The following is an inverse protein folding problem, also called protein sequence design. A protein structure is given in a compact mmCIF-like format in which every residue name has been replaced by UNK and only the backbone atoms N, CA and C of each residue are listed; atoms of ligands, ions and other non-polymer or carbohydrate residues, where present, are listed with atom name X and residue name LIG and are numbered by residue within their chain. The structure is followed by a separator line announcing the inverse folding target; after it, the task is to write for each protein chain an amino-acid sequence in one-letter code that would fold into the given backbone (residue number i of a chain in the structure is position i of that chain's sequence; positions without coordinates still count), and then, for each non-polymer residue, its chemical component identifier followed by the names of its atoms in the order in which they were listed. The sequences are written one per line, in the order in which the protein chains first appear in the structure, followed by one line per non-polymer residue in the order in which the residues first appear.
data_IF_938380884633
#
_entry.id   IF_938380884633
#
_cell.length_a   1.000
_cell.length_b   1.000
_cell.length_c   1.000
_cell.angle_alpha   90.00
_cell.angle_beta   90.00
_cell.angle_gamma   90.00
#
_symmetry.space_group_name_H-M   'P 1'
#
loop_
_entity.id
_entity.type
_entity.pdbx_description
1 polymer ?
#
# COMPACT_ATOMS: atom_id res chain seq x y z
N UNK A 1 -4.90 18.09 21.98
CA UNK A 1 -4.41 17.37 22.95
C UNK A 1 -3.69 16.22 22.90
N UNK A 2 -2.70 15.79 23.95
CA UNK A 2 -1.83 14.59 23.50
C UNK A 2 -2.40 13.27 23.92
N UNK A 3 -1.57 12.20 23.13
CA UNK A 3 -2.18 11.21 23.68
C UNK A 3 -0.82 9.93 24.05
N UNK A 4 -0.99 9.79 25.35
CA UNK A 4 0.05 8.84 25.20
C UNK A 4 0.30 6.77 24.93
N UNK A 5 1.15 6.85 24.62
CA UNK A 5 0.87 5.28 23.37
C UNK A 5 2.04 4.47 23.81
N UNK A 6 2.24 3.10 23.78
CA UNK A 6 3.03 2.20 24.19
C UNK A 6 3.69 2.00 22.34
N UNK A 7 4.51 2.29 22.54
CA UNK A 7 5.33 1.69 20.72
C UNK A 7 5.87 0.43 20.99
N UNK A 8 5.57 -0.80 20.55
CA UNK A 8 6.18 -1.64 20.57
C UNK A 8 7.34 -1.70 19.18
N UNK A 9 8.68 -1.63 19.53
CA UNK A 9 9.18 -1.60 18.29
C UNK A 9 10.67 -3.33 18.27
N UNK A 10 10.68 -3.69 17.44
CA UNK A 10 11.53 -4.84 17.24
C UNK A 10 10.54 -6.14 17.42
N UNK A 11 11.69 -7.24 16.90
CA UNK A 11 10.89 -8.58 16.61
C UNK A 11 10.98 -9.28 18.41
N UNK A 12 12.00 -8.77 19.37
CA UNK A 12 12.74 -9.24 20.09
C UNK A 12 11.71 -8.61 21.85
N UNK A 13 10.41 -8.49 21.72
CA UNK A 13 9.51 -8.11 22.30
C UNK A 13 10.15 -7.37 23.84
N UNK A 14 11.32 -6.69 24.06
CA UNK A 14 11.66 -6.10 24.93
C UNK A 14 11.93 -4.68 25.04
N UNK A 15 11.81 -4.09 23.71
CA UNK A 15 11.81 -2.35 23.49
C UNK A 15 10.78 -1.98 23.63
N UNK A 16 9.67 -1.70 25.03
CA UNK A 16 8.58 -0.56 24.55
C UNK A 16 8.69 0.60 25.50
N UNK A 17 8.68 1.83 24.27
CA UNK A 17 8.65 3.11 24.42
C UNK A 17 7.63 3.41 24.37
N UNK A 18 7.01 4.55 25.67
CA UNK A 18 6.07 5.00 25.93
C UNK A 18 6.43 6.50 25.16
N UNK A 19 5.56 6.92 24.46
CA UNK A 19 5.48 8.65 23.96
C UNK A 19 4.24 9.35 23.70
N UNK A 20 4.20 10.38 24.20
CA UNK A 20 2.86 11.68 24.17
C UNK A 20 3.20 11.60 22.52
N UNK A 21 1.66 11.49 21.62
CA UNK A 21 1.86 11.50 20.80
C UNK A 21 0.70 12.56 20.05
N UNK A 22 0.56 13.86 19.48
CA UNK A 22 -0.56 14.49 18.81
C UNK A 22 -1.93 13.76 18.58
N UNK A 23 -3.04 14.01 19.30
CA UNK A 23 -3.99 12.75 18.67
C UNK A 23 -4.93 13.89 17.61
N UNK A 24 -4.66 14.82 17.38
CA UNK A 24 -5.39 15.99 16.39
C UNK A 24 -4.97 15.53 15.01
N UNK A 25 -3.57 15.31 14.54
CA UNK A 25 -3.42 15.12 13.38
C UNK A 25 -3.46 14.21 12.94
N UNK A 26 -3.19 13.97 11.64
CA UNK A 26 -2.89 12.42 10.83
C UNK A 26 -2.24 11.31 11.15
N UNK A 27 -2.59 9.92 11.47
CA UNK A 27 -1.96 9.04 11.21
C UNK A 27 -0.71 8.93 10.37
N UNK A 28 -0.77 9.78 9.06
CA UNK A 28 0.68 9.30 8.13
C UNK A 28 1.53 10.26 9.49
N UNK A 29 1.30 11.54 9.18
CA UNK A 29 1.93 12.39 9.66
C UNK A 29 2.68 12.12 11.26
N UNK A 30 2.32 11.58 12.08
CA UNK A 30 2.30 10.88 13.55
C UNK A 30 3.68 9.34 13.52
N UNK A 31 2.61 9.23 12.44
CA UNK A 31 4.24 7.53 11.96
C UNK A 31 5.46 7.99 11.58
N UNK A 32 5.23 9.27 10.61
CA UNK A 32 6.43 9.94 9.95
C UNK A 32 7.50 10.37 11.18
N UNK A 33 6.82 10.95 12.51
CA UNK A 33 7.08 11.29 13.28
C UNK A 33 7.66 10.08 14.64
N UNK A 34 7.58 9.22 14.78
CA UNK A 34 7.40 7.65 15.20
C UNK A 34 8.66 7.39 14.39
N UNK A 35 8.68 7.07 13.24
CA UNK A 35 9.94 6.38 12.50
C UNK A 35 11.16 7.36 12.57
N UNK A 36 10.90 8.81 12.41
CA UNK A 36 11.76 9.36 12.68
C UNK A 36 12.47 9.26 14.54
N UNK A 37 11.67 9.20 15.32
CA UNK A 37 12.10 9.26 16.80
C UNK A 37 12.97 8.06 17.01
N UNK A 38 12.47 6.61 16.58
CA UNK A 38 12.66 5.07 16.65
C UNK A 38 14.23 4.81 15.64
N UNK A 39 14.39 6.29 14.56
CA UNK A 39 15.47 5.76 13.88
C UNK A 39 16.93 5.55 14.44
N UNK A 40 17.32 6.33 15.24
CA UNK A 40 18.21 5.52 16.07
C UNK A 40 18.39 4.47 16.74
N UNK A 41 17.13 3.64 16.99
CA UNK A 41 17.12 2.50 17.66
C UNK A 41 16.96 1.40 16.32
N UNK A 42 16.27 1.53 15.47
CA UNK A 42 16.08 0.66 14.24
C UNK A 42 16.72 1.28 13.29
N UNK A 43 18.26 1.04 12.89
CA UNK A 43 18.02 1.51 11.69
C UNK A 43 17.57 0.93 10.33
N UNK A 44 17.31 -0.17 10.45
CA UNK A 44 15.89 -0.81 9.22
C UNK A 44 14.98 -0.29 9.14
N UNK A 45 14.32 0.57 9.93
CA UNK A 45 13.56 1.74 9.35
C UNK A 45 13.88 3.19 9.07
N UNK A 46 14.99 3.36 8.10
CA UNK A 46 15.43 4.62 7.80
C UNK A 46 14.80 4.64 6.23
N UNK A 47 14.51 3.68 5.47
CA UNK A 47 13.81 3.77 4.04
C UNK A 47 12.64 2.11 3.96
N UNK A 48 11.01 2.92 3.23
CA UNK A 48 9.99 2.60 3.07
C UNK A 48 9.00 3.49 3.52
N UNK A 49 7.66 2.80 3.39
CA UNK A 49 6.67 3.59 3.46
C UNK A 49 6.27 2.24 5.09
N UNK A 50 5.56 3.06 6.35
CA UNK A 50 5.48 1.96 7.22
C UNK A 50 3.74 2.37 7.77
N UNK A 51 3.03 1.17 8.14
CA UNK A 51 1.63 1.47 8.46
C UNK A 51 1.71 1.19 9.76
N UNK A 52 1.38 2.49 10.94
CA UNK A 52 1.07 2.52 12.03
C UNK A 52 -0.72 1.06 12.39
N UNK A 53 0.07 0.40 13.13
CA UNK A 53 -1.27 -0.15 13.96
C UNK A 53 -1.51 -0.01 15.02
N UNK A 54 -2.89 -0.53 16.13
CA UNK A 54 -2.87 -0.55 17.62
C UNK A 54 -3.38 -1.92 17.62
N UNK A 55 -3.18 -1.95 18.89
CA UNK A 55 -3.73 -3.77 19.60
C UNK A 55 -5.22 -2.73 20.11
N UNK A 56 -6.09 -3.95 19.05
CA UNK A 56 -7.59 -4.06 19.68
C UNK A 56 -7.32 -4.83 21.27
N UNK A 57 -8.48 -4.67 21.66
CA UNK A 57 -9.22 -5.33 22.90
C UNK A 57 -9.27 -6.83 23.14
N UNK A 58 -9.09 -6.97 21.80
CA UNK A 58 -9.32 -8.53 21.24
C UNK A 58 -8.03 -8.69 21.61
N UNK A 59 -6.94 -7.98 21.13
CA UNK A 59 -5.39 -8.54 21.44
C UNK A 59 -4.95 -8.81 20.22
N UNK A 60 -5.65 -8.53 18.96
CA UNK A 60 -5.63 -8.28 17.15
C UNK A 60 -4.80 -7.21 16.70
N UNK A 61 -4.20 -6.69 16.07
CA UNK A 61 -3.51 -5.99 15.41
C UNK A 61 -4.66 -5.37 13.95
N UNK A 62 -4.84 -4.06 14.64
CA UNK A 62 -5.62 -3.15 13.43
C UNK A 62 -4.82 -2.32 12.77
N UNK A 63 -4.92 -1.96 11.53
CA UNK A 63 -3.83 -1.04 11.01
C UNK A 63 -4.64 -0.03 10.70
N UNK A 64 -4.31 1.14 11.51
CA UNK A 64 -4.92 2.74 11.33
C UNK A 64 -4.99 3.11 10.44
N UNK A 65 -5.87 4.25 10.27
CA UNK A 65 -6.17 4.59 9.04
C UNK A 65 -5.21 6.15 8.54
N UNK A 66 -4.48 6.05 7.75
CA UNK A 66 -3.45 6.78 7.42
C UNK A 66 -4.54 8.22 7.32
N UNK A 67 -5.23 8.76 6.69
CA UNK A 67 -5.96 9.74 6.52
C UNK A 67 -6.33 10.28 8.24
N UNK A 68 -6.74 9.73 8.57
CA UNK A 68 -7.45 9.76 10.25
C UNK A 68 -6.50 9.98 11.07
N UNK A 69 -7.24 10.49 12.03
CA UNK A 69 -6.52 11.20 13.53
C UNK A 69 -6.51 10.15 14.27
N UNK A 70 -5.59 10.21 15.38
CA UNK A 70 -5.70 9.15 16.58
C UNK A 70 -6.93 9.22 17.16
N UNK A 71 -7.73 10.18 17.27
CA UNK A 71 -8.64 10.09 18.40
C UNK A 71 -10.29 9.94 17.21
N UNK A 72 -10.30 10.04 16.10
CA UNK A 72 -10.97 9.44 15.69
C UNK A 72 -10.92 7.71 15.11
N UNK A 73 -9.82 7.32 14.93
CA UNK A 73 -9.39 5.75 14.83
C UNK A 73 -9.53 5.22 16.26
N UNK A 74 -10.25 6.13 17.74
CA UNK A 74 -10.42 5.49 18.84
C UNK A 74 -8.85 5.01 19.66
N UNK A 75 -8.01 5.64 19.20
CA UNK A 75 -6.57 5.44 20.01
C UNK A 75 -6.62 6.57 21.58
N UNK A 76 -6.75 5.58 22.62
CA UNK A 76 -6.80 6.08 24.10
C UNK A 76 -5.58 5.67 24.32
N UNK A 77 -5.43 6.71 25.56
CA UNK A 77 -4.39 6.72 26.25
C UNK A 77 -3.81 5.47 26.56
N UNK A 78 -2.78 5.34 26.86
CA UNK A 78 -2.03 3.49 27.23
C UNK A 78 -2.37 2.57 26.48
N UNK A 79 -2.75 3.09 24.55
CA UNK A 79 -2.82 2.12 23.51
C UNK A 79 -1.61 1.86 22.98
N UNK A 80 -1.34 0.00 22.81
CA UNK A 80 -0.34 -0.18 22.36
C UNK A 80 -0.18 -0.11 20.98
N UNK A 81 0.89 0.50 20.47
CA UNK A 81 0.70 0.96 18.98
C UNK A 81 1.95 0.12 18.73
N UNK A 82 1.99 -0.65 16.92
CA UNK A 82 3.43 -1.01 16.31
C UNK A 82 3.69 -0.17 15.38
N UNK A 83 4.77 -0.10 14.50
CA UNK A 83 5.51 0.62 13.38
C UNK A 83 5.63 -0.57 12.85
N UNK A 84 5.11 -1.43 11.12
CA UNK A 84 5.16 -2.01 10.36
C UNK A 84 5.89 -1.51 9.33
N UNK A 85 6.89 -1.67 8.46
CA UNK A 85 6.91 -2.08 7.14
C UNK A 85 6.00 -2.28 6.34
N UNK A 86 5.42 -1.25 5.45
CA UNK A 86 4.12 -1.70 4.24
C UNK A 86 5.65 -2.74 2.84
N UNK A 87 4.61 -4.24 3.26
CA UNK A 87 5.29 -4.75 1.87
C UNK A 87 5.08 -3.90 0.65
N UNK A 88 6.19 -3.58 -0.05
CA UNK A 88 6.57 -3.07 -1.02
C UNK A 88 5.30 -3.82 -2.29
N UNK A 89 4.02 -2.68 -2.70
CA UNK A 89 3.88 -3.25 -3.83
C UNK A 89 4.70 -3.45 -4.81
N UNK A 90 4.82 -4.60 -5.02
CA UNK A 90 6.20 -5.42 -5.74
C UNK A 90 5.82 -4.78 -7.24
N UNK A 91 7.32 -3.80 -8.05
CA UNK A 91 6.64 -2.87 -9.06
C UNK A 91 6.35 -3.69 -10.40
N UNK A 92 6.89 -5.35 -9.72
CA UNK A 92 6.29 -6.48 -11.01
C UNK A 92 5.09 -6.93 -11.36
N UNK A 93 4.77 -6.75 -10.06
CA UNK A 93 3.05 -6.49 -9.95
C UNK A 93 1.92 -6.37 -10.74
N UNK A 94 2.29 -4.49 -10.64
CA UNK A 94 1.70 -3.52 -11.73
C UNK A 94 2.11 -3.89 -13.29
N UNK A 95 3.31 -4.03 -13.50
CA UNK A 95 3.47 -4.26 -14.71
C UNK A 95 3.13 -5.70 -15.72
N UNK A 96 3.05 -6.86 -14.74
CA UNK A 96 2.24 -7.78 -15.40
C UNK A 96 0.84 -7.53 -15.57
N UNK A 97 0.49 -7.02 -14.79
CA UNK A 97 -1.30 -6.82 -15.04
C UNK A 97 -1.49 -6.00 -16.81
N UNK A 98 -0.66 -5.00 -16.36
CA UNK A 98 -0.30 -3.88 -17.49
C UNK A 98 -0.36 -4.71 -19.04
N UNK A 99 1.15 -5.50 -18.80
CA UNK A 99 1.13 -6.25 -20.01
C UNK A 99 0.36 -7.24 -20.50
N UNK A 100 -0.50 -7.59 -19.23
CA UNK A 100 -1.54 -8.72 -19.99
C UNK A 100 -3.20 -8.39 -20.90
N UNK A 101 -2.66 -6.79 -20.09
CA UNK A 101 -4.15 -6.15 -20.84
C UNK A 101 -3.74 -6.02 -21.87
N UNK A 102 -2.08 -5.39 -22.46
CA UNK A 102 -1.90 -4.96 -23.72
C UNK A 102 -1.97 -6.18 -24.37
N UNK A 103 -2.10 -7.27 -23.96
CA UNK A 103 -1.56 -8.31 -25.23
C UNK A 103 -2.87 -9.09 -25.03
N UNK A 104 -3.76 -8.78 -24.73
CA UNK A 104 -5.24 -9.24 -25.20
C UNK A 104 -5.67 -8.56 -26.41
N UNK A 105 -5.09 -7.07 -26.28
CA UNK A 105 -5.10 -5.67 -27.16
C UNK A 105 -4.29 -6.39 -28.59
N UNK A 106 -3.39 -7.04 -28.41
CA UNK A 106 -2.46 -7.65 -29.72
C UNK A 106 -3.41 -9.26 -30.59
N UNK A 107 -3.92 -9.58 -29.78
CA UNK A 107 -4.50 -10.83 -30.65
C UNK A 107 -6.02 -10.13 -31.32
N UNK A 108 -6.77 -9.24 -31.21
CA UNK A 108 -7.96 -8.57 -31.44
C UNK A 108 -7.56 -7.65 -32.75
N UNK A 109 -6.33 -7.21 -32.78
CA UNK A 109 -5.68 -5.90 -33.89
C UNK A 109 -5.26 -7.01 -35.14
N UNK A 110 -5.03 -8.55 -34.54
CA UNK A 110 -4.51 -9.19 -35.53
C UNK A 110 -5.84 -9.88 -36.04
N UNK A 111 -6.66 -10.41 -35.54
CA UNK A 111 -7.75 -10.56 -36.00
C UNK A 111 -8.43 -9.74 -36.98
N UNK A 112 -8.30 -8.57 -36.71
CA UNK A 112 -9.02 -7.71 -37.42
C UNK A 112 -8.34 -7.10 -38.68
N UNK A 113 -6.57 -7.38 -38.68
CA UNK A 113 -5.97 -7.13 -39.36
C UNK A 113 -6.03 -8.31 -40.86
N UNK A 114 -6.31 -9.74 -40.30
CA UNK A 114 -6.73 -10.75 -40.81
C UNK A 114 -7.77 -10.86 -41.73
N UNK A 115 -8.91 -10.54 -40.79
CA UNK A 115 -10.44 -10.33 -41.54
C UNK A 115 -10.31 -9.38 -42.67
N UNK A 116 -9.66 -8.09 -42.60
CA UNK A 116 -9.47 -6.88 -43.79
C UNK A 116 -8.77 -7.66 -44.64
N UNK A 117 -7.96 -8.45 -44.48
CA UNK A 117 -6.96 -8.68 -45.61
C UNK A 117 -7.80 -9.56 -46.47
N UNK A 118 -8.34 -10.86 -45.70
CA UNK A 118 -9.23 -11.68 -46.27
C UNK A 118 -10.63 -11.00 -47.41
N UNK A 119 -11.18 -9.94 -46.58
CA UNK A 119 -12.00 -9.20 -47.31
C UNK A 119 -11.54 -8.56 -48.63
N UNK A 120 -10.36 -7.90 -48.33
CA UNK A 120 -9.51 -7.14 -49.86
C UNK A 120 -9.29 -8.29 -50.72
N UNK A 121 -8.99 -9.48 -50.38
CA UNK A 121 -8.56 -10.44 -51.65
C UNK A 121 -9.68 -11.17 -52.06
N UNK A 122 -10.78 -11.25 -51.33
CA UNK A 122 -12.47 -11.62 -51.71
C UNK A 122 -12.92 -10.54 -52.67
N UNK A 123 -12.75 -9.02 -52.87
CA UNK A 123 -13.13 -8.14 -53.38
C UNK A 123 -12.15 -7.79 -54.83
N UNK A 124 -11.54 -8.37 -55.18
CA UNK A 124 -10.89 -8.51 -56.26
C UNK A 124 -10.85 -9.52 -57.13
N UNK A 125 -11.88 -10.78 -57.04
CA UNK A 125 -12.54 -11.60 -57.95
C UNK A 125 -13.78 -11.55 -59.09
N UNK A 126 -14.85 -10.12 -58.33
CA UNK A 126 -15.49 -10.10 -59.45
C UNK A 126 -15.81 -8.52 -59.86
N UNK A 127 -15.86 -8.58 -61.45
CA UNK A 127 -16.79 -8.39 -61.94
C UNK A 127 -16.30 -8.52 -63.82
N UNK A 128 -17.08 -8.77 -64.06
CA UNK A 128 -17.31 -8.83 -65.87
C UNK A 128 -16.22 -9.15 -67.07
N UNK A 129 -16.93 -10.05 -68.02
CA UNK A 129 -16.82 -10.50 -68.84
C UNK A 129 -16.38 -11.83 -69.21
#
# INVERSE_FOLDING_TARGET
MGTIVTIVTGSNKQDWIDFELPSDIPVAQVTLMLVEAVRNEAPDMAKGKYILEVKTQTGDWKKLDETRSLDHCSVMDGAYLRIQKKPEEDPHAAIADQLERMSSGKEKSKELLEAWRTDHLTNKGVKYQ
#
